data_IF_673871470247
#
_entry.id   IF_673871470247
#
_cell.length_a   1.000
_cell.length_b   1.000
_cell.length_c   1.000
_cell.angle_alpha   90.00
_cell.angle_beta   90.00
_cell.angle_gamma   90.00
#
_symmetry.space_group_name_H-M   'P 1'
#
loop_
_entity.id
_entity.type
_entity.pdbx_description
1 polymer ?
#
# COMPACT_ATOMS: atom_id res chain seq x y z
N UNK A 1 -14.56 -22.03 -35.14
CA UNK A 1 -15.63 -21.57 -34.73
C UNK A 1 -15.39 -21.39 -33.24
N UNK A 2 -15.96 -22.36 -32.80
CA UNK A 2 -16.19 -22.64 -31.26
C UNK A 2 -14.93 -21.96 -30.18
N UNK A 3 -13.66 -22.88 -31.10
CA UNK A 3 -11.81 -22.24 -29.83
C UNK A 3 -12.16 -20.91 -29.95
N UNK A 4 -12.46 -19.99 -31.04
CA UNK A 4 -12.22 -18.23 -31.31
C UNK A 4 -12.79 -18.13 -30.16
N UNK A 5 -14.53 -17.82 -29.56
CA UNK A 5 -15.17 -17.39 -29.05
C UNK A 5 -14.56 -17.54 -27.17
N UNK A 6 -14.25 -18.78 -27.10
CA UNK A 6 -13.52 -19.20 -25.74
C UNK A 6 -12.17 -18.03 -25.84
N UNK A 7 -11.40 -18.27 -26.65
CA UNK A 7 -10.25 -16.71 -26.29
C UNK A 7 -11.07 -16.03 -26.08
N UNK A 8 -11.65 -15.12 -26.87
CA UNK A 8 -12.52 -13.98 -26.74
C UNK A 8 -13.06 -13.47 -25.46
N UNK A 9 -13.67 -14.77 -24.80
CA UNK A 9 -14.56 -14.93 -23.06
C UNK A 9 -13.42 -14.54 -22.31
N UNK A 10 -12.00 -15.29 -22.41
CA UNK A 10 -10.82 -15.33 -21.54
C UNK A 10 -10.24 -13.84 -21.50
N UNK A 11 -10.27 -13.06 -22.78
CA UNK A 11 -9.59 -11.89 -22.27
C UNK A 11 -10.64 -10.73 -22.48
N UNK A 12 -11.76 -10.69 -22.47
CA UNK A 12 -12.78 -9.99 -21.91
C UNK A 12 -12.64 -10.11 -19.78
N UNK A 13 -12.48 -11.28 -19.39
CA UNK A 13 -12.48 -11.40 -18.03
C UNK A 13 -10.63 -10.58 -17.15
N UNK A 14 -9.80 -10.60 -17.67
CA UNK A 14 -8.39 -10.27 -18.09
C UNK A 14 -8.64 -8.62 -17.51
N UNK A 15 -9.59 -7.68 -18.46
CA UNK A 15 -9.87 -6.63 -17.92
C UNK A 15 -10.78 -5.89 -16.46
N UNK A 16 -10.94 -7.23 -15.63
CA UNK A 16 -11.92 -6.56 -14.27
C UNK A 16 -10.64 -6.92 -13.18
N UNK A 17 -9.47 -7.21 -13.44
CA UNK A 17 -9.01 -7.31 -12.26
C UNK A 17 -8.34 -5.84 -12.16
N UNK A 18 -8.96 -5.54 -10.85
CA UNK A 18 -8.43 -3.98 -10.28
C UNK A 18 -7.78 -4.44 -9.18
N UNK A 19 -6.34 -4.45 -9.51
CA UNK A 19 -5.49 -4.16 -8.54
C UNK A 19 -4.83 -2.85 -8.39
N UNK A 20 -5.48 -1.84 -7.28
CA UNK A 20 -4.91 -0.29 -7.37
C UNK A 20 -4.01 0.02 -6.74
N UNK A 21 -2.82 -0.67 -7.09
CA UNK A 21 -1.66 -0.06 -6.33
C UNK A 21 -1.33 1.30 -6.37
N UNK A 22 -1.17 2.02 -4.95
CA UNK A 22 -1.18 3.30 -4.86
C UNK A 22 -0.30 3.94 -4.13
N UNK A 23 1.33 3.90 -5.55
CA UNK A 23 2.79 4.57 -5.03
C UNK A 23 2.97 5.03 -5.57
N UNK A 24 2.51 5.23 -7.31
CA UNK A 24 3.02 6.59 -7.84
C UNK A 24 1.71 7.86 -7.38
N UNK A 25 2.16 8.72 -6.52
CA UNK A 25 1.01 9.75 -6.30
C UNK A 25 1.73 10.71 -6.62
N UNK A 26 0.73 11.98 -6.68
CA UNK A 26 0.88 13.42 -6.63
C UNK A 26 1.53 13.88 -5.27
N UNK A 27 2.31 15.04 -5.52
CA UNK A 27 2.81 15.86 -4.24
C UNK A 27 1.93 15.98 -3.10
N UNK A 28 0.67 16.42 -3.38
CA UNK A 28 -0.25 16.44 -2.02
C UNK A 28 -0.90 15.43 -1.46
N UNK A 29 -0.36 13.88 -2.16
CA UNK A 29 -0.98 12.71 -1.66
C UNK A 29 0.22 12.54 -1.18
N UNK A 30 1.38 12.59 -1.44
CA UNK A 30 2.79 12.27 -0.77
C UNK A 30 2.61 13.27 0.42
N UNK A 31 2.56 14.32 0.46
CA UNK A 31 2.78 15.28 1.64
C UNK A 31 1.34 14.65 2.34
N UNK A 32 0.52 14.54 2.44
CA UNK A 32 -0.68 14.26 3.46
C UNK A 32 -0.42 12.88 3.67
N UNK A 33 0.75 11.84 3.46
CA UNK A 33 0.61 10.45 3.59
C UNK A 33 2.09 11.17 4.26
N UNK A 34 3.05 11.62 4.20
CA UNK A 34 4.15 11.32 4.38
C UNK A 34 3.75 12.34 6.31
N UNK A 35 2.74 13.64 6.26
CA UNK A 35 2.82 13.75 7.43
C UNK A 35 1.57 13.34 8.37
N UNK A 36 0.49 11.98 7.67
CA UNK A 36 0.66 11.31 8.33
C UNK A 36 1.23 10.21 8.91
N UNK A 37 2.20 9.64 8.46
CA UNK A 37 2.34 8.30 8.97
C UNK A 37 3.34 9.09 9.96
N UNK A 38 3.86 10.40 10.06
CA UNK A 38 5.25 10.66 11.13
C UNK A 38 4.71 10.83 12.26
N UNK A 39 3.35 10.80 12.61
CA UNK A 39 2.61 10.94 13.42
C UNK A 39 2.50 9.43 14.19
N UNK A 40 2.56 8.40 13.43
CA UNK A 40 2.20 6.72 13.78
C UNK A 40 3.66 5.94 13.90
N UNK A 41 3.31 5.47 15.66
CA UNK A 41 4.57 5.01 16.05
C UNK A 41 4.80 3.39 15.31
N UNK A 42 3.78 2.90 14.49
CA UNK A 42 3.88 1.85 13.92
C UNK A 42 3.17 1.48 13.23
N UNK A 43 3.20 1.22 11.88
CA UNK A 43 2.82 0.33 10.99
C UNK A 43 2.66 -0.73 10.31
N UNK A 44 1.52 -1.23 9.39
CA UNK A 44 1.97 -2.88 8.83
C UNK A 44 2.23 -2.69 7.62
N UNK A 45 3.40 -3.17 7.01
CA UNK A 45 3.73 -3.22 5.51
C UNK A 45 2.75 -4.64 5.29
N UNK A 46 1.66 -4.76 4.40
CA UNK A 46 1.24 -5.80 3.74
C UNK A 46 0.74 -6.09 2.17
N UNK A 47 1.41 -6.66 1.56
CA UNK A 47 0.45 -6.84 0.21
C UNK A 47 -0.37 -7.91 0.25
N UNK A 48 -1.52 -7.40 0.65
CA UNK A 48 -2.67 -8.99 0.32
C UNK A 48 -3.16 -9.80 -0.24
N UNK A 49 -2.76 -9.35 -0.92
CA UNK A 49 -2.73 -10.31 -2.72
C UNK A 49 -1.66 -10.61 -2.93
N UNK A 50 -0.52 -10.49 -2.73
CA UNK A 50 0.95 -10.96 -3.12
C UNK A 50 1.24 -12.28 -2.78
N UNK A 51 2.03 -13.07 -3.21
CA UNK A 51 1.93 -14.40 -3.08
C UNK A 51 2.97 -14.70 -2.00
N UNK A 52 2.88 -15.01 -0.67
CA UNK A 52 3.85 -15.77 0.37
C UNK A 52 4.32 -14.71 0.45
N UNK A 53 3.24 -13.21 1.38
CA UNK A 53 3.80 -12.37 2.09
C UNK A 53 2.84 -12.04 3.53
N UNK A 54 3.44 -12.15 4.30
CA UNK A 54 3.07 -12.16 5.61
C UNK A 54 2.62 -10.75 6.18
N UNK A 55 1.86 -10.17 7.18
CA UNK A 55 2.26 -8.70 7.38
C UNK A 55 3.55 -8.54 8.55
N UNK A 56 3.89 -7.46 8.39
CA UNK A 56 5.05 -6.97 9.01
C UNK A 56 4.99 -6.06 9.70
N UNK A 57 5.02 -5.29 10.93
CA UNK A 57 5.12 -4.40 11.75
C UNK A 57 6.64 -3.89 11.81
N UNK A 58 6.33 -2.30 11.58
CA UNK A 58 7.47 -1.60 11.26
C UNK A 58 6.96 -0.55 12.32
N UNK A 59 8.02 -0.53 12.98
CA UNK A 59 8.06 1.00 14.42
C UNK A 59 8.90 1.89 13.18
N UNK A 60 8.38 2.92 12.95
CA UNK A 60 9.01 4.28 11.90
C UNK A 60 9.68 5.04 13.15
N UNK A 61 10.98 5.13 11.72
CA UNK A 61 11.97 6.30 12.21
C UNK A 61 11.88 7.46 11.42
N UNK A 62 11.90 6.93 10.48
CA UNK A 62 11.92 8.63 9.58
C UNK A 62 10.71 8.26 8.55
N UNK A 63 10.75 9.32 7.74
CA UNK A 63 9.40 9.33 6.82
C UNK A 63 9.35 10.13 5.85
N UNK A 64 9.16 10.33 4.25
CA UNK A 64 9.93 11.33 3.52
C UNK A 64 9.43 11.09 2.25
N UNK A 65 8.83 11.99 1.46
CA UNK A 65 8.53 11.61 -0.08
C UNK A 65 10.12 11.94 -0.83
N UNK A 66 9.99 11.76 -2.19
CA UNK A 66 10.96 11.71 -3.26
C UNK A 66 9.99 11.83 -4.55
N UNK A 67 10.81 12.84 -5.24
CA UNK A 67 9.96 12.77 -6.76
C UNK A 67 10.43 11.67 -7.62
N UNK A 68 10.16 11.50 -8.65
CA UNK A 68 10.73 10.81 -9.39
C UNK A 68 11.52 11.10 -10.48
N UNK A 69 12.17 10.33 -11.56
CA UNK A 69 13.29 10.91 -12.06
C UNK A 69 12.76 11.67 -13.60
N UNK A 70 11.64 11.43 -14.02
CA UNK A 70 10.63 12.06 -14.69
C UNK A 70 9.93 13.38 -13.79
N UNK A 71 10.17 13.76 -13.25
CA UNK A 71 9.37 15.03 -12.14
C UNK A 71 7.70 14.95 -12.18
N UNK A 72 7.11 13.68 -12.97
CA UNK A 72 5.96 13.65 -12.98
C UNK A 72 5.53 12.89 -11.50
N UNK A 73 5.72 11.86 -10.81
CA UNK A 73 5.15 11.61 -9.45
C UNK A 73 5.99 11.39 -8.38
N UNK A 74 5.56 11.17 -7.26
CA UNK A 74 6.13 11.32 -5.43
C UNK A 74 6.21 9.39 -5.45
N UNK A 75 7.17 9.26 -4.91
CA UNK A 75 7.05 8.18 -4.08
C UNK A 75 7.33 8.22 -2.58
N UNK A 76 6.53 8.01 -1.58
CA UNK A 76 7.06 8.10 0.25
C UNK A 76 7.64 6.52 0.19
N UNK A 77 8.68 7.23 0.83
CA UNK A 77 9.85 6.33 1.95
C UNK A 77 9.76 5.83 3.33
N UNK A 78 9.37 4.82 3.75
CA UNK A 78 9.33 4.80 5.36
C UNK A 78 10.61 4.24 5.78
N UNK A 79 11.32 4.53 6.96
CA UNK A 79 11.72 3.96 7.71
C UNK A 79 11.81 3.15 8.76
N UNK A 80 12.53 2.37 9.27
CA UNK A 80 11.95 2.09 10.30
C UNK A 80 12.54 1.08 10.98
N UNK A 81 12.49 -0.16 12.35
CA UNK A 81 12.53 -1.59 12.47
C UNK A 81 11.63 -2.16 12.72
N UNK A 82 11.79 -3.67 11.63
CA UNK A 82 10.98 -4.72 12.00
C UNK A 82 10.81 -5.27 13.40
N UNK A 83 10.08 -6.21 13.28
CA UNK A 83 9.56 -7.04 14.75
C UNK A 83 11.13 -7.60 14.94
N UNK A 84 12.22 -7.82 14.49
CA UNK A 84 13.24 -8.48 14.37
C UNK A 84 14.35 -7.40 14.78
N UNK A 85 14.56 -6.49 15.22
CA UNK A 85 15.17 -5.15 14.91
C UNK A 85 15.97 -4.70 14.13
N UNK A 86 15.50 -5.43 12.56
CA UNK A 86 16.33 -5.33 11.89
C UNK A 86 16.01 -3.84 10.75
N UNK A 87 16.62 -2.89 10.39
CA UNK A 87 16.51 -1.87 9.69
C UNK A 87 15.70 -2.20 8.54
N UNK A 88 14.68 -1.13 8.53
CA UNK A 88 14.22 -1.39 6.90
C UNK A 88 13.83 0.21 6.41
N UNK A 89 14.22 0.01 4.88
CA UNK A 89 13.92 1.16 4.24
C UNK A 89 13.07 0.74 3.24
N UNK A 90 11.76 1.29 3.04
CA UNK A 90 10.98 0.64 2.12
C UNK A 90 9.88 2.07 0.99
N UNK A 91 10.10 1.67 -0.58
CA UNK A 91 8.96 2.51 -1.11
C UNK A 91 7.50 2.03 -0.69
N UNK A 92 6.84 2.87 -0.14
CA UNK A 92 5.60 2.67 0.49
C UNK A 92 4.51 2.64 -0.83
N UNK A 93 3.42 1.35 -0.66
CA UNK A 93 1.88 1.06 -1.47
C UNK A 93 0.91 1.81 -0.55
N UNK A 94 0.07 2.73 -0.56
CA UNK A 94 -0.46 3.38 0.41
C UNK A 94 -2.06 2.58 0.20
N UNK A 95 -2.19 1.95 -0.61
CA UNK A 95 -2.98 0.43 -0.34
C UNK A 95 -2.49 -0.55 0.53
N UNK A 96 -1.06 -0.87 0.15
CA UNK A 96 -0.53 -2.14 1.41
C UNK A 96 -0.35 -1.53 3.13
N UNK A 97 0.04 0.09 3.32
CA UNK A 97 -0.18 0.41 4.03
C UNK A 97 -1.07 0.78 5.38
N UNK A 98 -1.09 -0.14 6.36
CA UNK A 98 -2.05 -0.32 7.11
C UNK A 98 -1.75 0.34 8.27
N UNK A 99 -2.59 1.46 8.97
CA UNK A 99 -2.67 2.03 10.20
C UNK A 99 -3.38 1.35 11.34
N UNK A 100 -3.16 1.54 12.57
CA UNK A 100 -4.33 1.57 13.52
C UNK A 100 -5.69 2.67 13.73
N UNK A 101 -6.41 2.21 13.58
CA UNK A 101 -7.96 2.63 13.76
C UNK A 101 -9.18 2.03 14.56
N UNK A 102 -8.70 2.27 15.88
CA UNK A 102 -9.05 1.85 17.16
C UNK A 102 -8.61 0.23 17.04
N UNK A 103 -9.59 -0.51 17.16
CA UNK A 103 -8.87 -2.34 17.32
C UNK A 103 -8.55 -2.75 16.09
N UNK A 104 -8.15 -2.29 15.00
CA UNK A 104 -8.58 -2.49 13.44
C UNK A 104 -7.46 -2.13 13.00
N UNK A 105 -6.63 -2.72 11.75
CA UNK A 105 -5.84 -1.95 10.78
C UNK A 105 -6.55 -1.92 9.81
N UNK A 106 -6.32 -0.24 9.30
CA UNK A 106 -6.96 0.17 8.01
C UNK A 106 -5.95 1.05 7.16
N UNK A 107 -5.94 0.81 5.82
CA UNK A 107 -4.98 1.00 4.70
C UNK A 107 -5.27 2.55 4.60
N UNK A 108 -3.82 2.97 4.45
CA UNK A 108 -3.82 4.07 4.45
C UNK A 108 -4.08 5.14 3.63
N UNK A 109 -4.75 4.72 2.62
CA UNK A 109 -5.51 4.97 1.23
C UNK A 109 -6.60 5.80 1.52
N UNK A 110 -7.14 4.49 1.90
CA UNK A 110 -8.69 4.84 2.22
C UNK A 110 -8.67 5.24 3.71
N UNK A 111 -8.18 5.73 4.30
CA UNK A 111 -8.25 6.58 5.45
C UNK A 111 -7.92 7.67 5.10
N UNK A 112 -7.15 8.31 3.87
CA UNK A 112 -6.96 9.66 3.44
C UNK A 112 -8.10 9.81 2.42
N UNK A 113 -9.15 8.54 2.25
CA UNK A 113 -9.95 8.98 0.92
C UNK A 113 -8.69 9.19 -0.28
N UNK A 114 -8.18 8.46 -0.28
CA UNK A 114 -8.03 8.35 -1.65
C UNK A 114 -7.98 6.75 -2.56
N UNK A 115 -8.21 6.77 -3.88
CA UNK A 115 -9.23 6.07 -4.46
C UNK A 115 -7.66 5.06 -4.88
N UNK A 116 -8.30 3.87 -4.31
CA UNK A 116 -7.26 2.77 -3.72
C UNK A 116 -8.10 1.67 -3.53
N UNK A 117 -8.14 0.26 -4.65
CA UNK A 117 -8.70 -0.83 -3.55
C UNK A 117 -8.02 -1.96 -2.97
N UNK A 118 -7.26 -1.95 -1.81
CA UNK A 118 -6.53 -3.09 -1.00
C UNK A 118 -6.94 -4.27 -0.86
N UNK A 119 -6.44 -5.02 -1.63
CA UNK A 119 -7.03 -6.89 -1.45
C UNK A 119 -7.56 -7.07 -0.39
N UNK A 120 -7.59 -6.43 0.31
CA UNK A 120 -8.14 -7.30 1.75
C UNK A 120 -8.83 -6.02 2.73
N UNK A 121 -9.89 -6.56 3.31
CA UNK A 121 -10.90 -5.79 4.50
C UNK A 121 -10.48 -5.49 5.79
N UNK A 122 -10.40 -4.68 6.24
CA UNK A 122 -10.01 -4.02 7.45
C UNK A 122 -10.02 -4.94 8.89
N UNK A 123 -9.09 -5.66 9.32
CA UNK A 123 -8.32 -6.59 9.66
C UNK A 123 -8.35 -6.42 11.39
N UNK A 124 -8.18 -7.26 12.25
CA UNK A 124 -7.84 -6.62 13.53
C UNK A 124 -6.20 -6.34 14.11
N UNK A 125 -5.70 -4.83 15.04
CA UNK A 125 -4.59 -4.58 14.58
C UNK A 125 -3.49 -5.60 15.68
N UNK A 126 -4.09 -6.27 16.07
CA UNK A 126 -3.07 -7.22 16.84
C UNK A 126 -2.19 -8.77 16.07
N UNK A 127 -2.82 -8.94 14.59
CA UNK A 127 -2.09 -9.86 13.95
C UNK A 127 -0.76 -9.26 13.56
#
# INVERSE_FOLDING_TARGET
MKKTILIFVLLCAAFVSKADQLQALTQAQAEAAVTYLKKEPIVILWCSCCDNETPKKITVSEVFYKKDSDGKYYSVILKGKDENGKDVEEYVDLAYVFVKKGKKARSLGQVLKFDCDPCTKPFDWSV
#
